data_IF_723216348246
#
_entry.id   IF_723216348246
#
_cell.length_a   1.000
_cell.length_b   1.000
_cell.length_c   1.000
_cell.angle_alpha   90.00
_cell.angle_beta   90.00
_cell.angle_gamma   90.00
#
_symmetry.space_group_name_H-M   'P 1'
#
loop_
_entity.id
_entity.type
_entity.pdbx_description
1 polymer ?
#
# COMPACT_ATOMS: atom_id res chain seq x y z
N UNK A 1 -33.63 11.46 15.24
CA UNK A 1 -32.14 10.90 15.40
C UNK A 1 -32.00 9.63 15.81
N UNK A 2 -32.65 9.39 16.65
CA UNK A 2 -32.33 7.76 17.02
C UNK A 2 -32.41 6.51 16.07
N UNK A 3 -32.89 6.43 15.39
CA UNK A 3 -33.40 5.41 15.02
C UNK A 3 -32.00 4.85 13.94
N UNK A 4 -31.54 6.00 13.05
CA UNK A 4 -30.44 5.97 11.71
C UNK A 4 -29.36 6.13 12.66
N UNK A 5 -28.98 6.28 13.79
CA UNK A 5 -27.87 6.29 15.00
C UNK A 5 -27.95 4.73 15.06
N UNK A 6 -28.56 4.44 15.30
CA UNK A 6 -29.12 2.65 16.25
C UNK A 6 -29.21 1.64 14.86
N UNK A 7 -28.22 2.35 13.75
CA UNK A 7 -28.61 1.32 12.33
C UNK A 7 -29.98 0.27 12.28
N UNK A 8 -30.91 0.70 12.69
CA UNK A 8 -32.20 -0.06 12.05
C UNK A 8 -32.54 -1.12 11.08
N UNK A 9 -32.36 -1.69 10.65
CA UNK A 9 -33.00 -2.24 9.41
C UNK A 9 -34.47 -1.47 9.25
N UNK A 10 -34.21 -1.29 7.65
CA UNK A 10 -35.54 -0.75 6.79
C UNK A 10 -36.41 -1.82 7.38
N UNK A 11 -36.51 -3.18 7.58
CA UNK A 11 -37.31 -4.00 7.53
C UNK A 11 -38.37 -3.55 9.50
N UNK A 12 -37.16 -3.52 10.62
CA UNK A 12 -37.63 -3.35 11.48
C UNK A 12 -38.44 -1.49 11.73
N UNK A 13 -37.65 -0.82 11.56
CA UNK A 13 -38.24 0.63 11.15
C UNK A 13 -39.84 0.70 10.73
N UNK A 14 -39.77 -0.55 9.37
CA UNK A 14 -41.19 -0.45 9.25
C UNK A 14 -42.26 -1.34 9.92
N UNK A 15 -41.99 -2.51 10.30
CA UNK A 15 -42.50 -3.10 11.13
C UNK A 15 -43.09 -1.79 12.81
N UNK A 16 -42.09 -1.08 13.05
CA UNK A 16 -42.24 -0.23 14.32
C UNK A 16 -43.24 0.85 14.04
N UNK A 17 -43.41 1.61 12.81
CA UNK A 17 -43.83 2.41 11.87
C UNK A 17 -45.84 1.48 11.86
N UNK A 18 -45.77 0.34 11.14
CA UNK A 18 -46.66 -0.40 11.40
C UNK A 18 -47.92 -0.52 12.32
N UNK A 19 -47.30 -1.17 13.55
CA UNK A 19 -47.53 -1.29 15.04
C UNK A 19 -48.27 0.20 15.34
N UNK A 20 -47.34 1.74 15.01
CA UNK A 20 -47.76 2.73 15.55
C UNK A 20 -49.03 3.24 14.89
N UNK A 21 -49.18 2.82 13.35
CA UNK A 21 -50.10 3.16 12.31
C UNK A 21 -51.42 2.32 12.59
N UNK A 22 -50.95 1.31 13.11
CA UNK A 22 -52.53 0.58 13.85
C UNK A 22 -53.24 0.92 15.06
N UNK A 23 -51.94 1.15 16.12
CA UNK A 23 -52.85 1.85 17.23
C UNK A 23 -53.46 2.96 16.81
N UNK A 24 -53.05 4.09 16.20
CA UNK A 24 -53.37 4.91 15.84
C UNK A 24 -54.29 4.87 15.13
N UNK A 25 -55.08 3.91 14.23
CA UNK A 25 -55.97 3.93 13.30
C UNK A 25 -57.08 3.35 14.32
N UNK A 26 -56.77 2.88 15.55
CA UNK A 26 -57.76 2.33 16.70
C UNK A 26 -58.21 3.36 17.20
N UNK A 27 -56.97 3.97 17.86
CA UNK A 27 -57.43 5.00 19.06
C UNK A 27 -57.52 6.06 19.14
N UNK A 28 -57.30 7.01 17.37
CA UNK A 28 -56.96 8.22 16.75
C UNK A 28 -58.34 8.57 16.57
N UNK A 29 -58.67 10.08 16.14
CA UNK A 29 -59.74 10.60 15.83
C UNK A 29 -59.37 11.26 14.65
N UNK A 30 -58.42 10.65 13.98
CA UNK A 30 -58.20 11.30 12.53
C UNK A 30 -59.42 11.06 11.63
N UNK A 31 -59.53 12.01 10.41
CA UNK A 31 -60.70 12.39 9.86
C UNK A 31 -60.10 11.52 8.59
N UNK A 32 -61.17 10.71 7.54
CA UNK A 32 -60.59 9.76 6.56
C UNK A 32 -59.64 10.05 5.40
N UNK A 33 -59.30 11.57 5.04
CA UNK A 33 -58.64 12.03 4.35
C UNK A 33 -57.04 12.14 4.89
N UNK A 34 -56.99 12.28 6.62
CA UNK A 34 -55.46 11.57 6.89
C UNK A 34 -55.36 10.40 6.94
N UNK A 35 -56.23 9.63 7.57
CA UNK A 35 -55.55 8.08 7.87
C UNK A 35 -55.61 7.42 6.67
N UNK A 36 -56.42 7.80 5.43
CA UNK A 36 -55.85 7.30 3.84
C UNK A 36 -54.36 7.96 3.68
N UNK A 37 -54.19 8.99 4.01
CA UNK A 37 -52.77 9.50 3.54
C UNK A 37 -51.73 8.61 4.29
N UNK A 38 -51.83 8.68 5.44
CA UNK A 38 -51.08 7.67 6.46
C UNK A 38 -51.07 6.53 5.99
N UNK A 39 -51.48 5.83 5.45
CA UNK A 39 -52.01 4.04 5.06
C UNK A 39 -51.06 4.17 3.52
N UNK A 40 -51.24 4.86 3.07
CA UNK A 40 -50.25 5.22 1.58
C UNK A 40 -49.31 5.34 2.01
N UNK A 41 -48.56 6.30 2.79
CA UNK A 41 -46.98 6.55 3.07
C UNK A 41 -46.76 5.43 3.62
N UNK A 42 -47.39 4.63 4.42
CA UNK A 42 -47.18 2.95 4.90
C UNK A 42 -46.92 2.20 3.78
N UNK A 43 -47.59 2.09 2.77
CA UNK A 43 -47.28 1.28 1.76
C UNK A 43 -46.42 1.61 1.18
N UNK A 44 -46.07 2.94 0.78
CA UNK A 44 -44.72 3.01 -0.10
C UNK A 44 -43.13 2.20 0.97
N UNK A 45 -43.61 2.62 2.48
CA UNK A 45 -42.54 2.45 3.01
C UNK A 45 -42.08 0.88 2.92
N UNK A 46 -43.52 -0.58 2.89
CA UNK A 46 -43.10 -1.34 2.48
C UNK A 46 -42.86 -2.01 1.11
N UNK A 47 -43.25 -1.04 0.15
CA UNK A 47 -42.13 -1.40 -0.98
C UNK A 47 -41.05 -1.24 -1.13
N UNK A 48 -40.49 0.26 -0.55
CA UNK A 48 -38.99 -0.06 -0.46
C UNK A 48 -38.19 -0.68 0.33
N UNK A 49 -38.91 -1.74 0.88
CA UNK A 49 -38.52 -3.20 1.59
C UNK A 49 -38.13 -4.51 0.47
N UNK A 50 -38.78 -4.33 -0.44
CA UNK A 50 -38.76 -4.83 -1.80
C UNK A 50 -37.11 -4.82 -2.43
N UNK A 51 -36.13 -5.37 -2.06
CA UNK A 51 -34.94 -5.14 -2.52
C UNK A 51 -34.78 -4.79 -3.90
N UNK A 52 -35.44 -5.58 -4.89
CA UNK A 52 -34.98 -5.43 -6.53
C UNK A 52 -35.63 -4.30 -6.80
N UNK A 53 -37.05 -3.69 -6.22
CA UNK A 53 -37.41 -2.58 -6.41
C UNK A 53 -36.84 -1.31 -5.84
N UNK A 54 -35.87 -1.53 -4.70
CA UNK A 54 -35.26 -0.19 -4.54
C UNK A 54 -33.95 -0.26 -5.12
N UNK A 55 -33.25 -1.49 -5.76
CA UNK A 55 -32.28 -1.49 -6.57
C UNK A 55 -32.18 -0.92 -7.89
N UNK A 56 -33.43 -1.42 -8.40
CA UNK A 56 -33.67 -1.34 -10.25
C UNK A 56 -34.48 0.66 -9.99
N UNK A 57 -35.28 1.18 -9.19
CA UNK A 57 -36.12 2.75 -9.25
C UNK A 57 -35.27 3.53 -8.28
N UNK A 58 -34.82 3.26 -7.16
CA UNK A 58 -33.84 4.16 -6.08
C UNK A 58 -32.37 4.28 -6.58
N UNK A 59 -32.00 3.29 -6.25
CA UNK A 59 -30.20 2.96 -5.99
C UNK A 59 -29.42 2.93 -7.28
N UNK A 60 -30.12 2.34 -8.70
CA UNK A 60 -29.72 2.73 -9.58
C UNK A 60 -29.41 3.95 -10.54
N UNK A 61 -30.42 4.46 -10.39
CA UNK A 61 -30.60 5.88 -11.15
C UNK A 61 -29.83 6.64 -10.06
N UNK A 62 -30.10 6.20 -8.39
CA UNK A 62 -28.87 7.48 -7.88
C UNK A 62 -27.29 6.94 -8.17
N UNK A 63 -26.57 6.00 -8.02
CA UNK A 63 -25.48 5.64 -8.21
C UNK A 63 -25.01 5.80 -9.83
N UNK A 64 -26.13 6.41 -10.67
CA UNK A 64 -25.75 6.85 -12.19
C UNK A 64 -25.55 8.28 -12.82
N UNK A 65 -26.17 8.81 -11.39
CA UNK A 65 -25.88 10.15 -11.35
C UNK A 65 -24.79 10.44 -10.30
N UNK A 66 -23.81 9.61 -9.71
CA UNK A 66 -23.07 9.95 -8.29
C UNK A 66 -22.19 9.36 -9.60
N UNK A 67 -21.86 8.71 -10.40
CA UNK A 67 -20.84 8.25 -11.53
C UNK A 67 -20.56 8.97 -11.84
N UNK A 68 -21.50 10.12 -12.71
CA UNK A 68 -21.38 11.17 -13.45
C UNK A 68 -20.38 12.40 -12.86
N UNK A 69 -20.46 12.67 -11.40
CA UNK A 69 -19.88 13.27 -11.02
C UNK A 69 -18.53 12.87 -10.27
N UNK A 70 -18.27 11.87 -10.34
CA UNK A 70 -16.66 11.98 -9.93
C UNK A 70 -15.63 11.85 -11.36
N UNK A 71 -14.73 12.15 -10.94
CA UNK A 71 -13.99 12.38 -12.02
C UNK A 71 -13.37 11.05 -12.82
N UNK A 72 -13.03 10.66 -14.44
CA UNK A 72 -13.05 9.25 -14.84
C UNK A 72 -11.59 9.15 -14.77
N UNK A 73 -11.54 7.73 -14.09
CA UNK A 73 -10.21 7.94 -13.63
C UNK A 73 -8.92 7.84 -15.17
N UNK A 74 -7.90 8.29 -15.46
CA UNK A 74 -7.13 7.93 -16.52
C UNK A 74 -6.84 6.16 -16.03
N UNK A 75 -6.58 5.73 -17.38
CA UNK A 75 -6.37 4.62 -17.80
C UNK A 75 -5.19 4.18 -17.08
N UNK A 76 -4.14 5.13 -16.23
CA UNK A 76 -2.66 4.79 -15.41
C UNK A 76 -3.32 4.24 -13.96
N UNK A 77 -4.14 5.59 -13.45
CA UNK A 77 -4.66 5.13 -12.61
C UNK A 77 -5.31 3.69 -12.19
N UNK A 78 -6.22 3.20 -13.55
CA UNK A 78 -6.56 2.04 -13.21
C UNK A 78 -6.43 0.84 -13.04
N UNK A 79 -4.99 1.01 -13.96
CA UNK A 79 -3.94 0.18 -14.20
C UNK A 79 -3.06 -0.23 -12.79
N UNK A 80 -3.00 1.20 -12.05
CA UNK A 80 -1.74 1.06 -11.16
C UNK A 80 -3.08 0.52 -9.66
N UNK A 81 -4.34 0.72 -9.54
CA UNK A 81 -5.88 0.35 -8.81
C UNK A 81 -5.82 -1.36 -8.94
N UNK A 82 -5.63 -1.37 -9.82
CA UNK A 82 -5.67 -3.10 -10.38
C UNK A 82 -4.42 -3.83 -10.04
N UNK A 83 -3.68 -3.22 -10.12
CA UNK A 83 -2.34 -4.30 -10.04
C UNK A 83 -2.08 -4.10 -8.37
N UNK A 84 -2.69 -3.41 -7.83
CA UNK A 84 -2.63 -2.99 -6.28
C UNK A 84 -4.03 -4.62 -5.67
N UNK A 85 -3.83 -5.11 -4.50
CA UNK A 85 -4.33 -5.82 -4.02
C UNK A 85 -5.60 -5.50 -2.98
N UNK A 86 -6.64 -5.59 -3.02
CA UNK A 86 -7.82 -4.93 -1.95
C UNK A 86 -7.62 -5.87 -0.57
N UNK A 87 -7.38 -5.17 0.29
CA UNK A 87 -7.25 -5.98 1.28
C UNK A 87 -8.21 -5.17 2.52
N UNK A 88 -8.20 -4.88 3.78
CA UNK A 88 -9.45 -4.29 4.97
C UNK A 88 -10.32 -2.96 4.01
N UNK A 89 -9.10 -2.25 3.76
CA UNK A 89 -9.71 -1.48 2.97
C UNK A 89 -11.02 -1.62 1.82
N UNK A 90 -10.83 -2.70 1.37
CA UNK A 90 -12.02 -3.10 0.41
C UNK A 90 -13.29 -3.22 1.70
N UNK A 91 -13.06 -4.00 2.49
CA UNK A 91 -14.10 -4.28 3.32
C UNK A 91 -14.80 -3.07 3.65
N UNK A 92 -14.03 -1.87 4.18
CA UNK A 92 -14.79 -0.23 4.69
C UNK A 92 -15.80 0.34 3.34
N UNK A 93 -14.73 0.35 2.34
CA UNK A 93 -15.57 1.05 0.77
C UNK A 93 -17.04 -0.12 0.47
N UNK A 94 -16.81 -1.05 0.98
CA UNK A 94 -17.73 -2.30 0.54
C UNK A 94 -18.91 -1.39 1.09
N UNK A 95 -19.14 -0.83 2.20
CA UNK A 95 -20.14 -0.05 3.08
C UNK A 95 -20.53 -0.80 3.83
N UNK A 96 -20.25 -2.22 4.09
CA UNK A 96 -20.86 -3.09 4.87
C UNK A 96 -19.31 -4.16 5.40
N UNK A 97 -18.54 -3.89 6.17
CA UNK A 97 -17.05 -4.55 6.27
C UNK A 97 -17.70 -5.70 7.43
N UNK A 98 -17.81 -6.59 6.99
CA UNK A 98 -17.20 -8.14 8.14
C UNK A 98 -16.26 -7.69 9.55
N UNK A 99 -16.62 -7.31 10.46
CA UNK A 99 -15.99 -6.73 11.88
C UNK A 99 -15.06 -7.71 12.48
N UNK A 100 -15.44 -9.43 11.87
CA UNK A 100 -15.29 -9.93 12.97
C UNK A 100 -13.99 -10.46 12.29
N UNK A 101 -14.17 -10.47 11.06
CA UNK A 101 -12.78 -10.67 10.26
C UNK A 101 -11.83 -9.20 10.44
N UNK A 102 -12.16 -8.42 10.49
CA UNK A 102 -11.17 -7.17 10.65
C UNK A 102 -10.64 -7.83 12.21
N UNK A 103 -11.29 -7.73 13.12
CA UNK A 103 -11.16 -8.06 14.48
C UNK A 103 -10.40 -8.77 14.94
N UNK A 104 -10.49 -10.23 14.28
CA UNK A 104 -9.57 -11.35 14.45
C UNK A 104 -8.37 -11.19 14.07
N UNK A 105 -7.75 -10.10 13.03
CA UNK A 105 -6.67 -10.14 12.43
C UNK A 105 -5.39 -10.25 14.02
N UNK A 106 -4.40 -11.24 13.42
CA UNK A 106 -3.64 -11.09 14.91
C UNK A 106 -2.57 -9.93 14.64
N UNK A 107 -2.12 -9.52 16.00
CA UNK A 107 -1.48 -8.88 16.17
C UNK A 107 -0.31 -9.31 15.99
N UNK A 108 0.49 -8.22 15.13
CA UNK A 108 1.77 -8.54 14.57
C UNK A 108 2.91 -8.53 15.65
N UNK A 109 3.78 -9.49 15.62
CA UNK A 109 4.55 -9.59 17.07
C UNK A 109 6.21 -9.89 15.93
N UNK A 110 7.10 -9.26 16.50
CA UNK A 110 8.37 -9.76 16.26
C UNK A 110 9.40 -11.26 17.30
N UNK A 111 9.52 -11.88 15.77
CA UNK A 111 10.23 -13.11 16.70
C UNK A 111 11.33 -12.22 17.46
N UNK A 112 11.96 -13.05 18.07
CA UNK A 112 13.40 -12.96 19.33
C UNK A 112 14.36 -12.49 18.17
N UNK A 113 14.30 -12.64 17.15
CA UNK A 113 16.05 -12.15 15.93
C UNK A 113 15.85 -10.70 15.80
N UNK A 114 13.85 -10.45 15.45
CA UNK A 114 14.20 -9.49 14.68
C UNK A 114 14.09 -8.08 15.81
N UNK A 115 13.64 -9.00 17.32
CA UNK A 115 14.14 -8.03 18.46
C UNK A 115 14.95 -7.48 18.83
N UNK A 116 15.82 -8.64 18.59
CA UNK A 116 17.73 -8.59 18.99
C UNK A 116 18.27 -7.78 18.63
N UNK A 117 17.74 -7.98 16.83
CA UNK A 117 18.24 -7.08 16.12
C UNK A 117 18.21 -5.62 16.67
N UNK A 118 17.12 -5.18 16.62
CA UNK A 118 16.36 -3.67 16.65
C UNK A 118 17.13 -3.55 18.25
N UNK A 119 17.19 -4.31 19.21
CA UNK A 119 17.72 -4.03 20.75
C UNK A 119 19.06 -3.68 20.40
N UNK A 120 19.82 -4.28 19.59
CA UNK A 120 21.48 -4.86 19.35
C UNK A 120 21.57 -3.33 18.25
N UNK A 121 22.29 -4.12 17.26
CA UNK A 121 22.37 -3.65 16.15
C UNK A 121 21.94 -2.50 15.37
N UNK A 122 20.49 -2.25 15.59
CA UNK A 122 19.84 -0.80 15.18
C UNK A 122 20.44 0.22 16.21
N UNK A 123 20.70 -0.13 17.51
CA UNK A 123 20.88 0.60 18.40
C UNK A 123 22.14 0.72 18.54
N UNK A 124 23.54 0.32 17.88
CA UNK A 124 24.65 0.60 17.92
C UNK A 124 24.70 1.77 16.42
N UNK A 125 23.78 1.64 15.62
CA UNK A 125 23.59 2.32 14.61
C UNK A 125 23.19 3.64 14.88
N UNK A 126 21.97 3.64 15.50
CA UNK A 126 21.82 5.09 16.08
C UNK A 126 23.12 6.03 17.02
N UNK A 127 23.76 4.97 17.99
CA UNK A 127 24.65 5.70 18.55
C UNK A 127 26.11 6.29 17.10
N UNK A 128 26.34 5.39 16.59
CA UNK A 128 27.06 6.07 15.13
C UNK A 128 26.37 7.17 14.49
N UNK A 129 25.79 7.70 14.23
CA UNK A 129 25.07 8.45 13.30
C UNK A 129 25.03 9.72 14.01
N UNK A 130 25.37 10.81 13.64
CA UNK A 130 25.32 12.45 13.73
C UNK A 130 24.69 12.47 12.64
N UNK A 131 23.66 13.22 12.51
CA UNK A 131 22.96 13.77 11.57
C UNK A 131 22.86 14.97 10.85
N UNK A 132 23.54 16.06 11.90
CA UNK A 132 24.43 17.48 11.47
C UNK A 132 25.53 16.79 10.21
N UNK A 133 26.72 16.23 11.27
CA UNK A 133 27.57 16.12 10.32
C UNK A 133 27.53 15.56 8.73
N UNK A 134 26.64 14.09 8.99
CA UNK A 134 26.13 13.80 7.54
C UNK A 134 25.52 14.47 6.91
N UNK A 135 24.63 15.73 7.22
CA UNK A 135 23.67 16.25 6.38
C UNK A 135 24.38 17.51 5.86
N UNK A 136 25.41 18.32 6.57
CA UNK A 136 25.60 19.81 6.56
C UNK A 136 27.10 20.01 6.30
N UNK A 137 27.55 18.56 6.33
CA UNK A 137 29.44 18.56 6.51
C UNK A 137 29.66 17.67 5.58
N UNK A 138 29.80 16.93 5.73
CA UNK A 138 30.43 15.68 5.00
C UNK A 138 29.24 15.29 3.29
N UNK A 139 27.97 15.56 4.02
CA UNK A 139 27.11 15.36 2.11
C UNK A 139 26.80 13.75 2.44
N UNK A 140 27.15 12.68 3.05
CA UNK A 140 27.17 11.59 3.04
C UNK A 140 27.17 10.93 4.24
N UNK A 141 27.31 9.75 4.39
CA UNK A 141 27.60 8.66 5.41
C UNK A 141 29.00 8.46 5.62
N UNK A 142 29.43 8.51 6.76
CA UNK A 142 30.58 8.36 7.40
C UNK A 142 31.16 6.77 6.67
N UNK A 143 32.40 6.24 6.57
CA UNK A 143 32.52 5.51 5.71
C UNK A 143 32.54 3.95 6.71
N UNK A 144 33.12 4.71 8.12
CA UNK A 144 32.85 3.55 9.12
C UNK A 144 31.30 3.01 9.03
N UNK A 145 30.12 4.16 9.13
CA UNK A 145 28.92 3.49 9.03
C UNK A 145 28.56 2.56 7.78
N UNK A 146 28.92 2.73 6.81
CA UNK A 146 28.73 2.43 5.62
C UNK A 146 29.16 1.02 5.76
N UNK A 147 30.65 0.72 6.31
CA UNK A 147 30.69 -0.72 6.62
C UNK A 147 29.86 -1.19 7.42
N UNK A 148 29.22 -0.77 8.61
CA UNK A 148 28.83 -1.28 9.50
C UNK A 148 27.60 -1.31 8.85
N UNK A 149 26.87 -0.78 8.13
CA UNK A 149 25.35 -0.94 7.38
C UNK A 149 25.79 -2.54 6.50
N UNK A 150 26.77 -2.25 5.84
CA UNK A 150 27.03 -3.54 4.96
C UNK A 150 27.16 -4.93 5.88
N UNK A 151 28.10 -4.56 6.64
CA UNK A 151 28.51 -6.03 7.46
C UNK A 151 27.14 -6.56 8.28
N UNK A 152 26.59 -5.50 8.88
CA UNK A 152 25.55 -6.34 9.56
C UNK A 152 24.25 -6.46 8.81
N UNK A 153 23.73 -6.26 7.63
CA UNK A 153 22.85 -7.04 7.09
C UNK A 153 21.51 -5.36 6.76
N UNK A 154 22.12 -4.10 7.44
CA UNK A 154 20.95 -3.65 7.05
C UNK A 154 20.62 -3.39 5.45
N UNK A 155 20.81 -3.86 4.42
CA UNK A 155 20.84 -3.61 3.48
C UNK A 155 20.26 -5.22 2.53
N UNK A 156 19.60 -6.10 3.59
CA UNK A 156 19.53 -7.22 2.88
C UNK A 156 18.30 -7.83 4.39
N UNK A 157 17.95 -7.15 4.93
CA UNK A 157 17.04 -7.44 6.03
C UNK A 157 15.75 -8.37 5.07
N UNK A 158 15.09 -7.58 4.06
CA UNK A 158 14.01 -8.86 3.29
C UNK A 158 14.77 -9.87 2.73
N UNK A 159 15.80 -10.09 2.06
CA UNK A 159 16.44 -11.33 1.37
C UNK A 159 16.79 -12.49 2.20
N UNK A 160 16.17 -13.76 1.37
CA UNK A 160 15.60 -14.76 2.20
C UNK A 160 17.10 -15.48 2.99
N UNK A 161 16.75 -16.10 3.95
CA UNK A 161 18.15 -16.53 4.86
C UNK A 161 19.11 -17.75 4.01
N UNK A 162 18.57 -18.25 2.82
CA UNK A 162 19.64 -19.32 1.85
C UNK A 162 20.31 -18.47 0.78
N UNK A 163 20.13 -16.76 1.19
CA UNK A 163 21.04 -16.27 0.33
C UNK A 163 21.44 -15.50 1.25
N UNK A 164 21.48 -15.48 2.21
CA UNK A 164 22.65 -14.29 3.36
C UNK A 164 22.45 -13.84 3.73
N UNK A 165 21.00 -13.39 3.02
CA UNK A 165 19.92 -12.00 3.95
C UNK A 165 19.06 -12.66 5.38
N UNK A 166 18.52 -11.53 5.74
CA UNK A 166 17.69 -12.17 7.41
C UNK A 166 16.61 -12.52 6.56
N UNK A 167 15.88 -11.95 5.99
CA UNK A 167 14.86 -12.77 5.98
C UNK A 167 13.69 -11.97 7.30
N UNK A 168 13.80 -10.95 7.18
CA UNK A 168 13.11 -10.34 8.45
C UNK A 168 11.43 -9.32 7.91
N UNK A 169 10.82 -9.61 8.93
CA UNK A 169 9.19 -9.31 8.44
C UNK A 169 8.89 -8.04 8.33
N UNK A 170 7.82 -7.76 7.36
CA UNK A 170 7.50 -6.41 7.26
C UNK A 170 7.21 -5.86 8.35
N UNK A 171 6.77 -5.92 9.78
CA UNK A 171 6.99 -5.37 10.90
C UNK A 171 8.54 -5.13 11.15
N UNK A 172 9.60 -5.86 11.64
CA UNK A 172 10.75 -5.64 11.88
C UNK A 172 11.21 -4.66 10.67
N UNK A 173 10.82 -5.06 9.32
CA UNK A 173 11.77 -3.57 8.61
C UNK A 173 11.14 -2.20 9.06
N UNK A 174 9.34 -2.23 9.25
CA UNK A 174 8.93 -0.98 9.65
C UNK A 174 9.99 -0.17 10.90
N UNK A 175 9.56 -0.97 11.87
CA UNK A 175 10.56 -0.94 13.04
C UNK A 175 11.81 -0.55 13.15
N UNK A 176 12.68 -0.81 12.19
CA UNK A 176 14.15 -0.98 12.22
C UNK A 176 14.22 0.74 11.67
N UNK A 177 13.46 1.40 10.44
CA UNK A 177 13.25 2.02 9.67
C UNK A 177 12.69 3.94 10.68
N UNK A 178 11.76 2.90 11.19
CA UNK A 178 11.37 3.96 13.11
C UNK A 178 12.38 4.77 13.67
N UNK A 179 12.90 3.67 13.88
CA UNK A 179 13.78 3.58 15.09
C UNK A 179 14.93 4.68 14.64
N UNK A 180 15.30 3.83 13.36
CA UNK A 180 16.91 4.90 12.29
C UNK A 180 16.22 6.37 12.29
N UNK A 181 14.99 6.19 11.93
CA UNK A 181 14.36 7.93 11.24
C UNK A 181 14.54 9.04 12.63
N UNK A 182 14.07 7.93 13.89
CA UNK A 182 14.11 9.06 15.19
C UNK A 182 15.70 9.85 15.50
N UNK A 183 16.52 9.46 14.71
CA UNK A 183 18.29 10.13 14.43
C UNK A 183 18.34 10.55 13.08
N UNK A 184 18.67 9.86 12.44
CA UNK A 184 18.67 10.33 10.68
C UNK A 184 17.78 9.54 9.54
N UNK A 185 17.15 10.88 9.39
CA UNK A 185 16.43 10.54 8.53
C UNK A 185 16.99 10.44 6.67
N UNK A 186 18.06 10.24 6.60
CA UNK A 186 18.90 10.32 5.57
C UNK A 186 19.52 8.72 5.49
N UNK A 187 19.77 8.24 6.89
CA UNK A 187 20.75 6.60 7.41
C UNK A 187 19.19 5.84 6.37
N UNK A 188 18.31 6.12 7.17
CA UNK A 188 16.90 5.64 7.05
C UNK A 188 16.55 5.68 5.87
N UNK A 189 16.64 6.37 4.84
CA UNK A 189 16.38 6.44 3.45
C UNK A 189 17.58 5.49 2.50
N UNK A 190 18.69 5.20 2.97
CA UNK A 190 19.67 5.18 2.58
C UNK A 190 19.24 3.39 2.64
N UNK A 191 18.86 3.03 3.88
CA UNK A 191 18.82 1.72 4.17
C UNK A 191 17.42 1.18 4.13
N UNK A 192 16.35 1.95 3.60
CA UNK A 192 14.99 1.54 3.41
C UNK A 192 15.14 1.14 1.76
N UNK A 193 15.95 1.86 0.71
CA UNK A 193 15.98 1.65 -0.38
C UNK A 193 16.21 0.45 -0.93
N UNK A 194 17.55 -1.08 -0.42
CA UNK A 194 17.79 -1.96 -0.23
C UNK A 194 16.17 -3.15 -0.30
N UNK A 195 15.69 -2.20 0.71
CA UNK A 195 14.74 -3.43 1.88
C UNK A 195 13.40 -3.21 1.12
N UNK A 196 13.26 -2.24 0.00
CA UNK A 196 11.69 -2.03 -0.58
C UNK A 196 11.18 -2.33 -1.94
N UNK A 197 10.97 -1.24 -2.07
CA UNK A 197 11.12 -1.79 -4.22
C UNK A 197 12.42 -1.24 -4.57
N UNK A 198 13.12 -1.58 -3.81
CA UNK A 198 14.51 -2.28 -4.38
C UNK A 198 14.78 -3.32 -5.21
N UNK A 199 15.84 -4.03 -5.82
CA UNK A 199 16.43 -4.75 -6.76
C UNK A 199 16.16 -6.06 -6.05
N UNK A 200 16.31 -5.78 -4.74
CA UNK A 200 15.84 -7.09 -3.55
C UNK A 200 14.79 -7.87 -3.95
N UNK A 201 14.00 -7.14 -3.31
CA UNK A 201 12.36 -7.27 -3.93
C UNK A 201 11.83 -7.84 -5.42
N UNK A 202 12.19 -7.25 -5.69
CA UNK A 202 12.54 -6.98 -7.50
C UNK A 202 12.60 -8.61 -8.18
N UNK A 203 13.78 -9.10 -7.68
CA UNK A 203 14.47 -9.70 -7.73
C UNK A 203 14.11 -11.39 -7.32
N UNK A 204 13.82 -10.91 -5.97
CA UNK A 204 13.15 -12.27 -5.69
C UNK A 204 11.74 -12.51 -5.96
N UNK A 205 10.54 -11.62 -6.35
CA UNK A 205 9.71 -11.87 -6.88
C UNK A 205 9.52 -12.15 -8.58
N UNK A 206 10.32 -11.75 -9.04
CA UNK A 206 10.22 -11.30 -10.40
C UNK A 206 12.00 -12.03 -11.65
N UNK A 207 13.07 -12.02 -10.36
CA UNK A 207 14.20 -12.91 -11.18
C UNK A 207 13.87 -14.04 -11.59
N UNK A 208 14.25 -14.32 -12.28
CA UNK A 208 15.22 -15.84 -12.89
C UNK A 208 16.18 -16.83 -11.83
N UNK A 209 15.77 -17.93 -11.89
CA UNK A 209 16.80 -18.18 -11.12
C UNK A 209 18.24 -18.38 -10.61
N UNK A 210 18.77 -18.15 -11.58
CA UNK A 210 20.32 -17.41 -12.25
C UNK A 210 20.27 -15.85 -11.72
N UNK A 211 19.22 -15.21 -11.99
CA UNK A 211 19.89 -13.82 -11.42
C UNK A 211 19.67 -13.93 -10.06
N UNK A 212 18.71 -14.53 -9.48
CA UNK A 212 18.11 -14.64 -8.16
C UNK A 212 20.18 -15.66 -7.20
N UNK A 213 19.99 -16.47 -7.76
CA UNK A 213 21.36 -17.09 -7.51
C UNK A 213 22.49 -16.49 -7.16
N UNK A 214 22.85 -15.08 -8.42
CA UNK A 214 24.14 -14.41 -8.85
C UNK A 214 23.70 -12.90 -7.93
N UNK A 215 22.82 -12.40 -8.09
CA UNK A 215 22.15 -10.52 -7.29
C UNK A 215 22.09 -11.21 -5.61
N UNK A 216 21.55 -12.05 -5.53
CA UNK A 216 20.95 -11.97 -3.87
C UNK A 216 21.99 -12.43 -3.13
N UNK A 217 22.84 -13.03 -3.52
CA UNK A 217 24.17 -13.25 -2.09
C UNK A 217 25.22 -12.15 -2.44
N UNK A 218 25.09 -11.71 -3.12
CA UNK A 218 26.16 -10.26 -3.37
C UNK A 218 25.00 -8.60 -2.52
N UNK A 219 24.29 -9.04 -3.14
CA UNK A 219 23.01 -7.79 -2.02
C UNK A 219 23.54 -8.19 -0.57
N UNK A 220 23.33 -9.21 -0.47
CA UNK A 220 22.80 -9.75 0.80
C UNK A 220 24.30 -9.49 1.57
N UNK A 221 25.61 -9.54 1.47
CA UNK A 221 26.86 -9.41 1.67
C UNK A 221 27.24 -7.32 1.96
N UNK A 222 26.63 -6.69 0.82
CA UNK A 222 26.86 -5.51 0.63
C UNK A 222 28.06 -5.25 -0.50
N UNK A 223 28.63 -6.17 -1.11
CA UNK A 223 29.18 -6.54 -2.45
C UNK A 223 28.77 -5.43 -3.47
N UNK A 224 27.09 -5.33 -3.82
CA UNK A 224 26.57 -5.13 -4.49
C UNK A 224 25.80 -3.99 -3.96
N UNK A 225 25.52 -2.93 -4.08
CA UNK A 225 24.72 -1.64 -3.86
C UNK A 225 23.59 -1.24 -4.61
N UNK A 226 22.06 -1.59 -4.49
CA UNK A 226 21.39 -1.41 -5.35
C UNK A 226 20.95 0.16 -5.49
N UNK A 227 20.24 0.57 -6.54
CA UNK A 227 19.00 2.10 -6.84
C UNK A 227 18.22 1.49 -7.33
N UNK A 228 17.03 1.93 -7.09
CA UNK A 228 16.02 2.19 -8.10
C UNK A 228 15.62 3.44 -8.66
N UNK A 229 15.93 2.96 -9.84
CA UNK A 229 16.16 3.97 -11.19
C UNK A 229 14.53 4.60 -11.99
N UNK A 230 13.75 4.91 -11.12
CA UNK A 230 12.15 5.44 -11.82
C UNK A 230 12.07 6.42 -12.41
N UNK A 231 12.02 7.70 -11.33
CA UNK A 231 11.52 8.60 -11.89
C UNK A 231 12.59 9.71 -12.70
N UNK A 232 12.23 10.43 -14.06
CA UNK A 232 12.36 11.00 -14.81
C UNK A 232 13.02 12.52 -14.84
N UNK A 233 13.49 13.32 -15.43
CA UNK A 233 13.44 14.78 -15.23
C UNK A 233 12.22 15.36 -15.91
N UNK A 234 11.05 14.38 -16.58
CA UNK A 234 10.34 15.06 -17.09
C UNK A 234 8.93 14.10 -16.19
N UNK A 235 8.75 13.32 -15.47
CA UNK A 235 7.80 12.10 -14.82
C UNK A 235 8.57 11.90 -13.65
N UNK A 236 7.38 11.64 -12.49
CA UNK A 236 7.32 11.16 -11.06
C UNK A 236 6.18 10.69 -10.93
N UNK A 237 5.01 11.08 -10.63
CA UNK A 237 3.73 10.51 -10.15
C UNK A 237 3.18 10.04 -11.40
N UNK A 238 3.29 10.39 -12.68
CA UNK A 238 2.89 9.81 -13.54
C UNK A 238 4.20 8.77 -14.38
N UNK A 239 4.14 7.65 -13.92
CA UNK A 239 5.05 6.98 -14.31
C UNK A 239 5.30 5.93 -15.76
N UNK A 240 4.11 6.17 -16.28
CA UNK A 240 3.60 6.07 -17.63
C UNK A 240 4.07 7.06 -18.88
N UNK A 241 4.56 8.21 -18.51
CA UNK A 241 5.00 9.58 -18.99
C UNK A 241 6.32 9.33 -19.54
N UNK A 242 6.88 8.31 -18.56
CA UNK A 242 8.30 7.99 -19.07
C UNK A 242 8.80 8.01 -20.25
N UNK A 243 9.88 8.89 -20.93
CA UNK A 243 10.46 8.98 -22.31
C UNK A 243 11.89 8.50 -22.50
N UNK A 244 11.77 7.20 -21.28
CA UNK A 244 12.99 6.42 -21.23
C UNK A 244 12.50 5.34 -22.31
N UNK A 245 13.38 4.81 -23.11
CA UNK A 245 14.18 4.05 -24.79
C UNK A 245 14.78 2.56 -24.68
N UNK A 246 14.13 1.71 -24.60
CA UNK A 246 14.93 0.37 -25.02
C UNK A 246 14.54 -0.16 -26.19
N UNK A 247 15.89 -0.35 -27.25
CA UNK A 247 15.96 -1.40 -28.69
C UNK A 247 16.06 -2.30 -28.34
N UNK A 248 15.70 -3.61 -28.71
CA UNK A 248 16.47 -5.08 -28.59
C UNK A 248 16.65 -4.81 -29.83
N UNK A 249 18.39 -5.47 -29.74
CA UNK A 249 19.12 -5.39 -31.24
C UNK A 249 20.37 -6.43 -31.05
N UNK A 250 20.79 -6.60 -31.98
CA UNK A 250 22.25 -7.70 -31.74
C UNK A 250 23.29 -6.35 -31.56
N UNK A 251 24.43 -6.82 -31.18
CA UNK A 251 25.42 -6.24 -31.07
C UNK A 251 26.67 -6.72 -30.46
N UNK A 252 27.76 -6.07 -30.19
CA UNK A 252 29.01 -6.67 -30.25
C UNK A 252 29.45 -6.31 -28.39
N UNK A 253 29.44 -7.29 -27.34
CA UNK A 253 29.68 -6.63 -25.74
C UNK A 253 30.42 -8.05 -25.23
N UNK A 254 31.48 -7.31 -25.14
CA UNK A 254 32.48 -8.49 -24.76
C UNK A 254 33.35 -9.22 -25.55
N UNK A 255 33.48 -8.76 -26.53
CA UNK A 255 33.78 -9.20 -28.07
C UNK A 255 33.14 -10.19 -28.49
N UNK A 256 31.87 -10.64 -28.10
CA UNK A 256 30.79 -11.50 -28.71
C UNK A 256 29.82 -11.38 -29.21
N UNK A 257 29.06 -11.33 -30.48
CA UNK A 257 27.42 -10.63 -31.19
C UNK A 257 26.70 -11.18 -29.89
N UNK A 258 26.15 -10.68 -29.38
CA UNK A 258 24.82 -10.84 -28.54
C UNK A 258 23.45 -9.92 -28.85
N UNK A 259 22.11 -10.85 -28.64
CA UNK A 259 20.74 -10.12 -28.26
C UNK A 259 20.76 -9.53 -26.92
N UNK A 260 20.83 -7.58 -27.05
CA UNK A 260 20.44 -7.26 -25.97
C UNK A 260 19.60 -6.38 -26.37
N UNK A 261 19.96 -5.21 -25.25
CA UNK A 261 18.93 -4.28 -25.28
C UNK A 261 19.76 -2.89 -25.07
N UNK A 262 19.28 -1.75 -26.37
CA UNK A 262 20.42 -0.54 -25.97
C UNK A 262 19.17 0.03 -25.42
N UNK A 263 19.43 0.67 -24.63
CA UNK A 263 19.21 1.56 -23.23
C UNK A 263 19.35 2.95 -23.28
N UNK A 264 18.04 3.86 -23.68
CA UNK A 264 18.47 5.73 -23.43
C UNK A 264 17.42 5.83 -22.47
N UNK A 265 18.49 7.11 -21.48
CA UNK A 265 17.18 6.81 -20.10
C UNK A 265 18.11 8.19 -19.14
N UNK A 266 17.38 8.89 -18.97
CA UNK A 266 17.88 9.93 -18.08
C UNK A 266 16.89 9.93 -16.57
N UNK A 267 17.56 9.89 -14.87
CA UNK A 267 16.91 9.47 -14.20
C UNK A 267 17.33 10.57 -12.94
N UNK A 268 16.71 10.83 -12.47
CA UNK A 268 16.43 12.15 -11.53
C UNK A 268 15.93 11.83 -9.78
N UNK A 269 16.77 11.83 -8.93
CA UNK A 269 16.47 12.31 -7.56
C UNK A 269 16.20 10.40 -7.16
N UNK A 270 17.48 9.55 -7.56
CA UNK A 270 17.90 8.35 -7.47
C UNK A 270 18.80 8.05 -6.07
N UNK A 271 18.32 7.95 -5.03
CA UNK A 271 18.80 7.25 -3.64
C UNK A 271 19.53 6.23 -4.39
N UNK A 272 20.65 6.28 -3.66
CA UNK A 272 22.07 5.53 -4.03
C UNK A 272 22.90 5.37 -5.45
N UNK A 273 22.29 6.09 -6.37
CA UNK A 273 23.04 6.04 -7.32
C UNK A 273 24.38 6.61 -7.50
N UNK A 274 24.64 7.36 -6.91
CA UNK A 274 26.41 7.62 -6.84
C UNK A 274 27.20 6.76 -6.80
N UNK A 275 26.90 5.51 -5.72
CA UNK A 275 27.36 4.73 -5.42
C UNK A 275 26.84 3.23 -5.76
N UNK A 276 25.36 2.98 -6.34
CA UNK A 276 25.05 1.83 -7.33
C UNK A 276 26.07 1.27 -7.82
N UNK A 277 25.89 -0.16 -7.76
CA UNK A 277 26.33 -1.06 -8.90
C UNK A 277 26.03 -1.99 -9.56
N UNK A 278 24.65 -2.29 -8.91
CA UNK A 278 23.22 -2.40 -9.36
C UNK A 278 22.01 -1.72 -9.18
#
# INVERSE_FOLDING_TARGET
>A
MSATYQRFSLQNSTIAMGVWLGAYLIFGDGGFIWNSVLILGFAALVVLNLKSFREQYLTKPFMDIYRSMLPEMSRTESEALEAGTVWWDGELFSGKPDWNKLLDIPEPRLSQEEQDFLDNEVEELCRMLDDWHITHELGDLPEHVWDFLKSKGFFAMIIPKKYGGKEFSALAHSEVLIKISGVSITCSSIVAVPNSLGPGELLNHYGTQEQKDYYLPRLADGREIPCFALTGPRAGSDATSLTDSGIVCKGMFKGEEIIGIKLNFSKRYITLAPVATV
#
